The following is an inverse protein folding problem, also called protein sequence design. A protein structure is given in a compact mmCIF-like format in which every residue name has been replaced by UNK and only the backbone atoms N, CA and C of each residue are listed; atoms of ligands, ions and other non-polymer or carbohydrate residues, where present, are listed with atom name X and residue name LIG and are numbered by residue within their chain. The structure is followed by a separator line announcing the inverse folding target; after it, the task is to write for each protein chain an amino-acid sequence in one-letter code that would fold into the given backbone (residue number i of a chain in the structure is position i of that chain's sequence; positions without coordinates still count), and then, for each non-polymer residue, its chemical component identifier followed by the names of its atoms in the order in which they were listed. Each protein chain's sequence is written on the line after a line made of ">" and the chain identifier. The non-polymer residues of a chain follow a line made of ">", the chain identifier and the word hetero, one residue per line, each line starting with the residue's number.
data_IF_497093009153
#
_entry.id   IF_497093009153
#
_cell.length_a   1.000
_cell.length_b   1.000
_cell.length_c   1.000
_cell.angle_alpha   90.00
_cell.angle_beta   90.00
_cell.angle_gamma   90.00
#
_symmetry.space_group_name_H-M   'P 1'
#
loop_
_entity.id
_entity.type
_entity.pdbx_description
1 polymer ?
#
# COMPACT_ATOMS: atom_id res chain seq x y z
N UNK A 1 -20.62 -16.54 13.05
CA UNK A 1 -19.96 -15.48 12.06
C UNK A 1 -19.37 -15.86 11.04
N UNK A 2 -19.96 -15.84 9.88
CA UNK A 2 -19.42 -16.17 8.55
C UNK A 2 -17.64 -15.13 8.14
N UNK A 3 -16.74 -16.04 7.70
CA UNK A 3 -15.45 -16.09 7.33
C UNK A 3 -15.75 -14.76 6.33
N UNK A 4 -15.66 -13.71 6.36
CA UNK A 4 -15.74 -12.76 5.43
C UNK A 4 -14.09 -13.30 4.41
N UNK A 5 -14.48 -13.49 3.28
CA UNK A 5 -13.35 -13.75 2.33
C UNK A 5 -12.59 -12.38 2.02
N UNK A 6 -11.38 -12.88 2.38
CA UNK A 6 -10.13 -11.57 2.21
C UNK A 6 -10.40 -11.18 0.30
N UNK A 7 -9.85 -10.04 0.43
CA UNK A 7 -10.14 -9.25 -0.81
C UNK A 7 -8.06 -9.05 -1.34
N UNK A 8 -7.28 -9.13 -2.48
CA UNK A 8 -6.32 -8.68 -2.62
C UNK A 8 -6.90 -7.69 -3.91
N UNK A 9 -5.77 -6.28 -3.82
CA UNK A 9 -5.44 -5.52 -4.87
C UNK A 9 -4.10 -5.00 -5.26
N UNK A 10 -4.08 -5.63 -6.74
CA UNK A 10 -2.59 -4.83 -7.32
C UNK A 10 -2.50 -3.55 -7.96
N UNK A 11 -2.08 -2.27 -7.25
CA UNK A 11 -2.53 -0.93 -7.43
C UNK A 11 -1.43 -0.60 -7.64
N UNK A 12 -0.89 0.07 -8.80
CA UNK A 12 0.04 0.98 -9.67
C UNK A 12 -0.14 2.14 -8.74
N UNK A 13 1.16 2.57 -7.95
CA UNK A 13 1.58 3.43 -6.88
C UNK A 13 1.90 5.07 -7.87
N UNK A 14 1.89 4.94 -9.12
CA UNK A 14 2.39 5.72 -9.69
C UNK A 14 3.85 6.27 -9.96
N UNK A 15 4.40 6.92 -10.23
CA UNK A 15 6.08 7.55 -10.28
C UNK A 15 6.58 8.00 -9.40
N UNK A 16 5.67 8.20 -8.23
CA UNK A 16 5.95 9.28 -7.27
C UNK A 16 5.27 10.44 -6.40
N UNK A 17 4.58 11.60 -7.69
CA UNK A 17 3.77 12.50 -7.36
C UNK A 17 2.45 11.81 -7.05
N UNK A 18 2.28 11.70 -5.75
CA UNK A 18 0.79 11.43 -5.41
C UNK A 18 -0.66 11.13 -6.18
N UNK A 19 -0.71 12.75 -7.05
CA UNK A 19 -1.07 13.08 -7.44
C UNK A 19 -1.82 12.10 -9.04
N UNK A 20 -0.56 11.47 -9.25
CA UNK A 20 -0.92 10.51 -10.34
C UNK A 20 -1.05 8.87 -10.03
N UNK A 21 -1.64 9.06 -8.51
CA UNK A 21 -2.38 7.42 -8.43
C UNK A 21 -3.68 7.39 -8.53
N UNK A 22 -4.07 6.50 -9.27
CA UNK A 22 -5.74 6.15 -9.65
C UNK A 22 -6.81 6.49 -8.45
N UNK A 23 -8.15 7.33 -8.76
CA UNK A 23 -9.01 7.74 -7.62
C UNK A 23 -8.85 5.89 -7.05
N UNK A 24 -9.61 5.26 -8.15
CA UNK A 24 -9.39 3.71 -7.26
C UNK A 24 -8.00 3.44 -6.42
N UNK A 25 -6.95 3.37 -6.68
CA UNK A 25 -6.19 2.62 -6.35
C UNK A 25 -5.89 4.00 -4.40
N UNK A 26 -6.35 5.26 -4.42
CA UNK A 26 -6.67 5.96 -3.10
C UNK A 26 -7.31 5.46 -2.50
N UNK A 27 -8.61 5.15 -2.89
CA UNK A 27 -9.44 4.61 -2.54
C UNK A 27 -9.65 3.22 -1.78
N UNK A 28 -8.52 2.44 -2.78
CA UNK A 28 -8.18 1.05 -1.55
C UNK A 28 -7.26 1.49 -0.63
N UNK A 29 -6.26 2.33 -0.53
CA UNK A 29 -5.16 2.40 0.04
C UNK A 29 -5.89 2.90 1.70
N UNK A 30 -6.69 3.90 1.77
CA UNK A 30 -7.91 4.31 2.49
C UNK A 30 -8.68 3.30 3.61
N UNK A 31 -9.23 2.28 2.95
CA UNK A 31 -9.64 1.07 3.43
C UNK A 31 -8.95 -0.23 3.55
N UNK A 32 -7.67 -0.24 3.37
CA UNK A 32 -7.23 -1.66 3.17
C UNK A 32 -6.56 -1.59 4.80
N UNK A 33 -6.97 -2.81 5.33
CA UNK A 33 -6.83 -3.55 6.48
C UNK A 33 -5.37 -3.41 6.51
N UNK A 34 -4.57 -4.14 5.70
CA UNK A 34 -2.93 -4.43 5.39
C UNK A 34 -2.40 -3.83 4.18
N UNK A 35 -1.70 -3.22 3.94
CA UNK A 35 -0.50 -2.44 2.71
C UNK A 35 0.59 -2.64 2.87
N UNK A 36 0.49 -3.67 1.69
CA UNK A 36 1.69 -4.39 1.37
C UNK A 36 2.65 -3.13 0.24
N UNK A 37 3.85 -3.01 0.19
CA UNK A 37 4.93 -1.93 -0.24
C UNK A 37 5.85 -2.32 -0.82
N UNK A 38 6.70 -1.87 -1.61
CA UNK A 38 7.96 -2.24 -2.10
C UNK A 38 8.81 -0.70 -1.95
N UNK A 39 10.28 -0.41 -2.37
CA UNK A 39 10.48 0.82 -2.15
C UNK A 39 10.33 1.65 -3.32
N UNK A 40 9.64 1.52 -4.76
CA UNK A 40 9.14 2.46 -5.16
C UNK A 40 8.15 3.10 -5.17
N UNK A 41 7.04 2.59 -4.09
CA UNK A 41 5.99 3.13 -3.64
C UNK A 41 6.18 4.55 -3.10
N UNK A 42 5.54 5.69 -3.46
CA UNK A 42 6.00 6.86 -2.57
C UNK A 42 5.56 7.08 -1.17
N UNK A 43 6.37 6.54 -0.04
CA UNK A 43 5.82 6.71 1.36
C UNK A 43 4.72 7.75 1.20
N UNK A 44 4.38 9.02 0.53
CA UNK A 44 3.48 10.12 0.86
C UNK A 44 1.90 9.20 1.05
N UNK A 45 1.93 7.88 0.16
CA UNK A 45 0.61 7.50 -0.17
C UNK A 45 0.33 6.80 1.36
N UNK A 46 1.08 6.64 1.80
CA UNK A 46 0.90 5.57 3.10
C UNK A 46 0.12 6.41 4.55
N UNK A 47 0.54 7.63 4.26
CA UNK A 47 -0.51 8.88 4.82
C UNK A 47 -1.88 8.72 5.07
N UNK A 48 -2.47 7.94 3.89
CA UNK A 48 -3.51 8.35 3.45
C UNK A 48 -4.06 6.75 3.91
N UNK A 49 -3.87 5.86 4.59
CA UNK A 49 -3.96 4.80 5.13
C UNK A 49 -5.06 5.10 6.13
N UNK A 50 -6.01 4.24 6.38
CA UNK A 50 -6.54 4.11 7.57
C UNK A 50 -5.71 4.18 8.90
N UNK A 51 -6.21 4.71 10.17
CA UNK A 51 -5.90 4.18 11.69
C UNK A 51 -6.05 2.73 11.53
N UNK A 52 -4.32 1.94 12.29
CA UNK A 52 -4.71 0.93 12.38
C UNK A 52 -4.56 0.09 11.31
N UNK A 53 -4.35 0.12 10.30
CA UNK A 53 -3.76 -0.53 8.71
C UNK A 53 -2.09 -0.82 8.85
N UNK A 54 -2.35 -2.11 8.99
CA UNK A 54 -0.77 -2.53 8.90
C UNK A 54 -0.39 -2.23 7.90
N UNK A 55 1.17 -1.83 7.77
CA UNK A 55 1.70 -1.36 6.85
C UNK A 55 3.40 -2.52 6.81
N UNK A 56 3.43 -3.35 5.48
CA UNK A 56 4.33 -4.17 5.01
C UNK A 56 5.15 -3.69 4.01
N UNK A 57 6.26 -3.41 4.59
CA UNK A 57 7.49 -3.02 3.62
C UNK A 57 8.05 -4.19 3.25
N UNK A 58 7.96 -4.83 1.64
CA UNK A 58 8.57 -5.75 1.01
C UNK A 58 9.84 -5.40 0.20
N UNK A 59 10.68 -3.97 0.30
CA UNK A 59 11.18 -3.88 -1.08
C UNK A 59 12.70 -4.15 -0.53
N UNK A 60 13.69 -4.49 -1.68
CA UNK A 60 14.65 -4.83 -0.83
C UNK A 60 15.71 -3.30 -0.18
N UNK A 61 16.67 -3.61 0.43
CA UNK A 61 16.84 -2.53 0.66
C UNK A 61 18.87 -2.56 0.80
N UNK A 62 19.93 -1.54 0.28
CA UNK A 62 20.90 -2.00 0.05
C UNK A 62 21.97 -2.69 1.58
N UNK A 63 22.60 -2.80 1.35
CA UNK A 63 23.36 -3.70 2.33
C UNK A 63 22.27 -4.46 3.39
N UNK A 64 21.33 -4.93 3.25
CA UNK A 64 20.38 -6.13 3.96
C UNK A 64 19.81 -6.93 3.18
N UNK A 65 20.69 -7.88 2.60
CA UNK A 65 20.97 -9.31 2.17
C UNK A 65 20.91 -10.29 2.83
N UNK A 66 19.26 -10.56 3.52
CA UNK A 66 18.94 -11.70 4.26
C UNK A 66 18.26 -12.45 3.57
#
# INVERSE_FOLDING_TARGET
>A
MGVKKGIVYLIGAGPGDPGLITVKGLECIKKADVIVYDRLASPRLLNQRRPGAECIFVGKQPDRHT
#
